data_IF_987530297249
#
_entry.id   IF_987530297249
#
_cell.length_a   1.000
_cell.length_b   1.000
_cell.length_c   1.000
_cell.angle_alpha   90.00
_cell.angle_beta   90.00
_cell.angle_gamma   90.00
#
_symmetry.space_group_name_H-M   'P 1'
#
loop_
_entity.id
_entity.type
_entity.pdbx_description
1 polymer ?
#
# COMPACT_ATOMS: atom_id res chain seq x y z
N UNK A 1 -10.45 9.48 -7.96
CA UNK A 1 -9.19 8.35 -7.10
C UNK A 1 -7.99 8.56 -7.35
N UNK A 2 -7.93 7.67 -8.05
CA UNK A 2 -6.02 6.89 -8.28
C UNK A 2 -5.45 7.85 -8.47
N UNK A 3 -5.55 8.94 -9.38
CA UNK A 3 -4.31 10.25 -9.82
C UNK A 3 -4.21 10.73 -8.13
N UNK A 4 -5.09 11.15 -7.61
CA UNK A 4 -4.51 11.93 -5.51
C UNK A 4 -3.79 10.74 -4.93
N UNK A 5 -4.06 9.26 -5.50
CA UNK A 5 -3.48 8.03 -4.75
C UNK A 5 -1.93 7.90 -5.26
N UNK A 6 -1.68 8.65 -6.04
CA UNK A 6 -0.68 8.15 -6.73
C UNK A 6 1.22 8.46 -5.43
N UNK A 7 1.39 7.33 -5.45
CA UNK A 7 2.81 7.68 -4.76
C UNK A 7 2.65 6.80 -3.38
N UNK A 8 1.43 6.89 -2.88
CA UNK A 8 1.01 6.81 -1.09
C UNK A 8 0.94 5.14 -1.21
N UNK A 9 0.93 3.89 -2.36
CA UNK A 9 1.02 2.73 -2.78
C UNK A 9 0.16 2.37 -1.37
N UNK A 10 -0.38 1.20 -1.37
CA UNK A 10 -1.45 0.13 -1.37
C UNK A 10 -2.87 0.83 -1.60
N UNK A 11 -2.54 1.01 -3.10
CA UNK A 11 -3.50 0.84 -4.03
C UNK A 11 -4.82 0.14 -3.88
N UNK A 12 -5.18 -0.69 -3.44
CA UNK A 12 -6.32 -1.89 -2.94
C UNK A 12 -7.27 -0.75 -1.87
N UNK A 13 -6.26 0.15 -1.10
CA UNK A 13 -7.18 1.11 0.01
C UNK A 13 -7.91 1.96 -1.08
N UNK A 14 -7.33 2.53 -2.02
CA UNK A 14 -7.95 3.66 -2.78
C UNK A 14 -9.34 2.58 -3.64
N UNK A 15 -8.86 1.90 -4.04
CA UNK A 15 -10.21 1.29 -4.74
C UNK A 15 -11.16 0.58 -3.63
N UNK A 16 -10.94 0.22 -2.91
CA UNK A 16 -11.66 -0.35 -1.43
C UNK A 16 -12.43 1.08 -0.47
N UNK A 17 -11.82 2.19 -0.62
CA UNK A 17 -12.48 3.34 -0.14
C UNK A 17 -13.58 3.83 -1.30
N UNK A 18 -12.69 3.81 -2.34
CA UNK A 18 -13.57 4.01 -3.77
C UNK A 18 -14.87 3.43 -3.72
N UNK A 19 -14.79 2.09 -3.59
CA UNK A 19 -16.39 1.01 -3.68
C UNK A 19 -17.11 1.41 -2.22
N UNK A 20 -16.70 1.68 -0.94
CA UNK A 20 -16.91 1.95 -0.05
C UNK A 20 -17.85 2.59 0.01
N UNK A 21 -17.68 4.11 -0.26
CA UNK A 21 -18.00 5.22 -0.92
C UNK A 21 -19.52 4.77 -2.02
N UNK A 22 -19.10 3.88 -2.48
CA UNK A 22 -19.84 4.06 -3.38
C UNK A 22 -21.50 3.28 -2.85
N UNK A 23 -21.18 2.35 -2.38
CA UNK A 23 -21.72 1.31 -1.21
C UNK A 23 -22.79 2.46 -0.39
N UNK A 24 -21.99 3.36 0.14
CA UNK A 24 -22.53 4.06 1.14
C UNK A 24 -23.75 5.03 0.30
N UNK A 25 -22.76 5.80 -0.85
CA UNK A 25 -23.92 7.13 -1.28
C UNK A 25 -25.36 5.86 -1.95
N UNK A 26 -25.10 4.89 -2.19
CA UNK A 26 -26.25 3.97 -2.94
C UNK A 26 -27.05 3.71 -1.64
N UNK A 27 -26.81 3.15 -0.41
CA UNK A 27 -27.42 3.28 0.92
C UNK A 27 -28.29 4.41 1.37
N UNK A 28 -27.59 5.80 0.96
CA UNK A 28 -28.21 6.85 1.42
C UNK A 28 -27.91 7.66 2.52
N UNK A 29 -27.14 6.63 3.56
CA UNK A 29 -26.89 7.02 4.81
C UNK A 29 -25.59 5.98 5.55
N UNK A 30 -24.70 6.44 6.29
CA UNK A 30 -23.77 5.56 6.83
C UNK A 30 -24.32 4.77 7.50
N UNK A 31 -23.21 3.43 7.62
CA UNK A 31 -23.52 2.22 8.68
C UNK A 31 -23.40 2.93 10.23
N UNK A 32 -24.47 2.44 11.15
CA UNK A 32 -24.59 2.92 12.51
C UNK A 32 -24.06 1.77 13.68
N UNK A 33 -23.62 0.87 13.24
CA UNK A 33 -22.84 -0.25 13.50
C UNK A 33 -21.81 -0.67 13.22
N UNK A 34 -20.81 -1.33 14.38
CA UNK A 34 -19.76 -2.10 13.91
C UNK A 34 -20.05 -2.90 12.75
N UNK A 35 -20.88 -3.86 12.88
CA UNK A 35 -20.89 -5.08 11.56
C UNK A 35 -21.21 -4.29 10.40
N UNK A 36 -21.79 -3.41 10.54
CA UNK A 36 -22.24 -2.51 9.10
C UNK A 36 -21.19 -2.19 8.66
N UNK A 37 -20.15 -1.10 9.52
CA UNK A 37 -19.37 -0.87 8.84
C UNK A 37 -17.77 -2.12 8.28
N UNK A 38 -18.15 -3.07 8.98
CA UNK A 38 -16.96 -4.13 9.02
C UNK A 38 -17.32 -5.15 7.48
N UNK A 39 -18.71 -4.53 7.06
CA UNK A 39 -19.09 -5.33 5.65
C UNK A 39 -18.53 -4.28 4.11
N UNK A 40 -18.15 -3.33 4.78
CA UNK A 40 -17.27 -2.46 3.91
C UNK A 40 -16.22 -2.93 3.11
N UNK A 41 -15.87 -2.64 2.41
CA UNK A 41 -14.30 -2.92 1.47
C UNK A 41 -13.50 -2.39 2.15
N UNK A 42 -12.43 -3.18 2.48
CA UNK A 42 -11.02 -2.28 3.35
C UNK A 42 -11.39 -2.13 4.74
N UNK A 43 -12.89 -1.93 5.28
CA UNK A 43 -13.06 -1.82 6.50
C UNK A 43 -12.77 -2.69 7.72
N UNK A 44 -11.58 -3.51 7.94
CA UNK A 44 -11.35 -4.60 9.43
C UNK A 44 -11.80 -3.40 10.52
N UNK A 45 -12.24 -4.67 11.42
CA UNK A 45 -12.72 -4.27 12.82
C UNK A 45 -11.89 -2.73 13.56
N UNK A 46 -10.61 -3.32 13.57
CA UNK A 46 -9.87 -1.77 14.68
C UNK A 46 -10.44 -0.28 13.75
N UNK A 47 -10.38 -0.44 11.87
CA UNK A 47 -10.92 0.93 11.01
C UNK A 47 -12.48 0.94 11.43
N UNK A 48 -13.46 0.03 11.77
CA UNK A 48 -14.59 0.38 11.99
C UNK A 48 -14.98 0.63 13.55
N UNK A 49 -13.92 0.43 14.57
CA UNK A 49 -13.81 0.77 15.63
C UNK A 49 -13.80 2.09 15.55
N UNK A 50 -12.73 2.69 14.90
CA UNK A 50 -12.38 3.82 14.88
C UNK A 50 -13.57 5.29 14.42
N UNK A 51 -13.93 4.56 13.17
CA UNK A 51 -15.19 4.87 12.65
C UNK A 51 -16.45 5.29 13.55
N UNK A 52 -16.54 4.23 14.56
CA UNK A 52 -17.76 4.74 15.25
C UNK A 52 -16.76 5.43 16.07
N UNK A 53 -15.85 5.27 16.89
CA UNK A 53 -15.28 6.08 17.94
C UNK A 53 -15.40 7.61 17.74
N UNK A 54 -14.37 8.26 16.72
CA UNK A 54 -13.98 9.24 16.10
C UNK A 54 -14.80 9.93 15.38
N UNK A 55 -15.92 8.80 14.37
CA UNK A 55 -16.37 9.85 12.99
C UNK A 55 -17.88 9.68 13.52
N UNK A 56 -18.44 8.80 14.55
CA UNK A 56 -20.06 8.77 15.12
C UNK A 56 -19.93 8.94 16.50
N UNK A 57 -18.98 9.32 17.27
CA UNK A 57 -18.88 9.75 18.74
C UNK A 57 -19.16 8.67 19.66
N UNK A 58 -19.50 7.13 19.10
CA UNK A 58 -20.04 5.94 19.80
C UNK A 58 -19.07 5.62 19.98
N UNK A 59 -19.24 4.15 21.11
CA UNK A 59 -18.50 3.36 21.65
C UNK A 59 -17.98 2.43 19.92
N UNK A 60 -16.48 2.09 20.17
CA UNK A 60 -15.58 2.02 19.40
C UNK A 60 -14.05 1.04 19.81
N UNK A 61 -13.56 -0.08 19.74
CA UNK A 61 -12.44 -0.24 20.51
C UNK A 61 -11.30 -0.10 18.95
N UNK A 62 -10.08 0.28 19.20
CA UNK A 62 -9.14 0.03 17.98
C UNK A 62 -8.08 -0.84 18.72
N UNK A 63 -7.68 -1.64 17.62
CA UNK A 63 -6.39 -2.50 17.50
C UNK A 63 -5.57 -2.72 16.39
N UNK A 64 -5.03 -1.43 15.64
CA UNK A 64 -3.85 -1.67 14.94
C UNK A 64 -2.52 -1.69 15.23
N UNK A 65 -1.71 -1.58 14.61
CA UNK A 65 -0.34 -1.56 15.00
C UNK A 65 0.27 -0.64 15.93
N UNK A 66 -0.10 0.38 15.93
CA UNK A 66 0.13 1.60 16.95
C UNK A 66 -0.46 1.15 18.25
N UNK A 67 -1.22 0.80 18.43
CA UNK A 67 -2.21 0.46 19.82
C UNK A 67 -1.35 -1.23 20.07
N UNK A 68 -1.07 -1.82 19.08
CA UNK A 68 -0.98 -3.21 19.45
C UNK A 68 0.75 -3.12 20.20
N UNK A 69 1.52 -2.28 19.42
CA UNK A 69 2.72 -2.21 19.98
C UNK A 69 2.70 -1.22 21.57
N UNK A 70 2.31 -0.11 21.64
CA UNK A 70 1.71 0.28 23.11
C UNK A 70 1.59 -0.46 23.81
N UNK A 71 0.04 -0.98 23.92
CA UNK A 71 -0.09 -2.11 24.61
C UNK A 71 1.01 -3.26 25.51
N UNK A 72 1.52 -3.91 24.01
CA UNK A 72 3.03 -5.22 23.96
C UNK A 72 3.40 -4.40 24.94
N UNK A 73 4.43 -3.15 24.74
CA UNK A 73 4.62 -2.45 25.27
C UNK A 73 4.71 -2.25 27.38
N UNK A 74 3.55 -1.73 27.41
CA UNK A 74 3.11 -1.02 28.82
C UNK A 74 2.91 -2.07 29.70
N UNK A 75 2.87 -3.33 29.01
CA UNK A 75 2.38 -4.42 29.88
C UNK A 75 3.26 -5.67 29.87
N UNK A 76 4.48 -5.50 28.84
CA UNK A 76 5.17 -6.12 28.46
C UNK A 76 5.22 -7.69 27.95
N UNK A 77 4.20 -7.69 27.26
CA UNK A 77 3.61 -8.73 26.13
C UNK A 77 4.85 -9.20 24.88
N UNK A 78 5.60 -10.52 25.40
CA UNK A 78 6.59 -10.70 24.89
C UNK A 78 6.13 -11.94 23.60
N UNK A 79 4.69 -12.30 23.75
CA UNK A 79 4.43 -13.37 22.76
C UNK A 79 3.86 -13.17 21.51
N UNK A 80 4.21 -13.82 20.59
CA UNK A 80 3.51 -13.91 19.54
C UNK A 80 2.50 -13.40 18.71
N UNK A 81 2.64 -11.38 18.90
CA UNK A 81 1.06 -11.18 18.45
C UNK A 81 0.49 -11.58 17.18
N UNK A 82 1.28 -12.48 15.98
CA UNK A 82 0.82 -12.91 15.10
C UNK A 82 -0.27 -14.28 15.40
N UNK A 83 -0.25 -14.74 16.01
CA UNK A 83 -0.65 -16.27 16.60
C UNK A 83 -2.29 -16.00 17.12
N UNK A 84 -3.34 -16.19 16.30
CA UNK A 84 -4.52 -15.98 16.60
C UNK A 84 -5.28 -15.92 18.34
N UNK A 85 -4.38 -16.61 18.98
CA UNK A 85 -4.63 -17.09 20.11
C UNK A 85 -4.21 -15.75 20.94
N UNK A 86 -3.38 -15.36 20.70
CA UNK A 86 -2.53 -14.03 21.05
C UNK A 86 -3.45 -12.92 20.84
N UNK A 87 -3.58 -12.35 19.46
CA UNK A 87 -4.26 -11.52 18.79
C UNK A 87 -5.81 -11.34 19.15
N UNK A 88 -6.00 -12.32 20.31
CA UNK A 88 -7.63 -12.45 20.79
C UNK A 88 -7.76 -11.75 22.16
N UNK A 89 -6.53 -12.12 23.24
CA UNK A 89 -5.83 -11.48 24.35
C UNK A 89 -5.97 -10.43 23.82
N UNK A 90 -5.30 -10.10 23.14
CA UNK A 90 -4.83 -8.14 22.58
C UNK A 90 -6.16 -7.63 22.59
N UNK A 91 -7.33 -8.24 21.68
CA UNK A 91 -8.34 -7.22 21.35
C UNK A 91 -9.14 -7.32 23.04
N UNK A 92 -9.06 -8.15 23.68
CA UNK A 92 -9.48 -8.37 25.14
C UNK A 92 -9.48 -7.34 26.29
N UNK A 93 -7.86 -7.60 25.59
CA UNK A 93 -6.99 -6.19 27.14
C UNK A 93 -7.35 -4.69 26.20
N UNK A 94 -7.86 -4.69 24.69
CA UNK A 94 -8.00 -2.85 24.10
C UNK A 94 -9.51 -2.75 24.77
N UNK A 95 -10.51 -3.90 24.34
CA UNK A 95 -11.64 -3.97 24.69
C UNK A 95 -11.92 -3.47 26.06
N UNK A 96 -10.74 -3.83 27.16
CA UNK A 96 -11.34 -3.75 28.76
C UNK A 96 -10.86 -2.48 29.43
N UNK A 97 -9.62 -1.72 28.40
CA UNK A 97 -9.03 -0.77 28.50
C UNK A 97 -9.55 0.60 28.07
N UNK A 98 -10.44 0.56 27.26
CA UNK A 98 -11.43 0.93 26.47
C UNK A 98 -12.86 1.76 26.86
N UNK A 99 -12.33 2.93 27.68
CA UNK A 99 -13.64 3.81 28.29
C UNK A 99 -14.57 3.98 27.59
N UNK A 100 -15.78 3.38 27.88
CA UNK A 100 -17.66 4.05 27.69
C UNK A 100 -17.59 5.54 27.44
N UNK A 101 -16.70 6.37 28.51
CA UNK A 101 -17.04 7.82 28.57
C UNK A 101 -16.03 8.08 27.39
N UNK A 102 -16.17 9.41 27.32
CA UNK A 102 -14.63 9.81 26.28
C UNK A 102 -14.45 9.15 25.70
N UNK A 103 -14.94 7.83 24.88
CA UNK A 103 -14.35 6.72 23.86
C UNK A 103 -13.62 7.62 22.96
N UNK A 104 -13.83 8.32 22.59
CA UNK A 104 -13.11 9.62 20.88
C UNK A 104 -11.86 10.01 21.47
N UNK A 105 -11.71 10.55 22.76
CA UNK A 105 -10.48 10.94 23.63
C UNK A 105 -9.34 10.08 23.65
N UNK A 106 -9.79 9.19 24.24
CA UNK A 106 -8.79 7.54 24.09
C UNK A 106 -8.18 6.86 23.05
N UNK A 107 -9.18 6.82 22.27
CA UNK A 107 -9.07 6.98 20.80
C UNK A 107 -8.25 7.53 20.11
N UNK A 108 -8.09 8.74 19.83
CA UNK A 108 -7.39 9.25 19.64
C UNK A 108 -5.58 9.47 20.08
N UNK A 109 -6.04 9.81 21.89
CA UNK A 109 -4.78 9.99 22.27
C UNK A 109 -3.68 8.51 22.23
N UNK A 110 -4.58 7.18 22.32
CA UNK A 110 -3.65 5.96 21.97
C UNK A 110 -3.39 6.02 20.67
N UNK A 111 -3.54 6.51 19.94
CA UNK A 111 -3.31 6.49 18.29
C UNK A 111 -1.88 7.35 18.17
N UNK A 112 -2.53 8.48 18.65
CA UNK A 112 -0.89 9.98 19.03
C UNK A 112 0.30 9.43 19.89
N UNK A 113 -0.22 8.23 21.05
CA UNK A 113 0.71 8.04 21.60
C UNK A 113 1.90 6.83 21.06
N UNK A 114 1.09 6.47 19.94
CA UNK A 114 1.64 4.98 19.18
C UNK A 114 2.82 6.12 18.12
N UNK A 115 1.96 6.88 17.38
CA UNK A 115 2.58 7.99 16.17
C UNK A 115 3.80 8.44 16.59
N UNK A 116 3.55 9.53 17.52
CA UNK A 116 4.55 10.47 18.42
C UNK A 116 5.22 10.09 19.11
N UNK A 117 5.12 9.29 20.14
CA UNK A 117 5.74 9.03 21.44
C UNK A 117 6.58 7.70 21.39
N UNK A 118 5.30 6.38 21.42
CA UNK A 118 5.68 4.79 21.59
C UNK A 118 6.36 4.44 19.88
N UNK A 119 7.39 4.90 19.59
CA UNK A 119 7.91 4.63 17.72
C UNK A 119 8.52 3.10 18.02
N UNK A 120 8.02 3.18 16.97
CA UNK A 120 8.74 1.45 16.70
C UNK A 120 10.14 1.57 16.65
N UNK A 121 11.07 2.22 16.18
CA UNK A 121 12.54 1.97 16.57
C UNK A 121 12.89 3.13 16.75
N UNK A 122 12.71 4.20 18.08
CA UNK A 122 12.79 4.77 18.41
C UNK A 122 11.82 5.73 19.77
N UNK A 123 11.67 5.13 20.48
CA UNK A 123 10.07 5.62 21.43
C UNK A 123 11.55 6.55 22.26
N UNK A 124 10.07 7.29 22.68
CA UNK A 124 10.49 8.95 23.01
C UNK A 124 10.49 8.74 24.64
N UNK A 125 10.22 7.39 25.24
CA UNK A 125 9.93 7.23 26.58
C UNK A 125 10.23 7.91 27.83
N UNK A 126 11.08 9.07 27.90
CA UNK A 126 11.47 10.00 28.76
C UNK A 126 10.28 11.33 28.43
N UNK A 127 9.77 11.32 27.48
CA UNK A 127 8.13 12.16 27.25
C UNK A 127 7.45 11.39 27.01
N UNK A 128 7.02 9.93 27.75
CA UNK A 128 5.65 9.33 27.49
C UNK A 128 5.05 9.49 28.78
N UNK A 129 4.08 10.22 28.95
CA UNK A 129 3.01 10.19 29.86
C UNK A 129 2.74 8.67 30.74
N UNK A 130 2.89 7.79 29.96
CA UNK A 130 2.60 6.27 30.93
C UNK A 130 4.06 6.08 31.43
N UNK A 131 5.29 6.16 31.26
CA UNK A 131 6.49 6.04 31.67
C UNK A 131 6.57 5.47 32.72
N UNK A 132 5.92 6.03 34.08
CA UNK A 132 6.39 5.16 35.49
C UNK A 132 5.74 4.28 35.51
N UNK A 133 4.37 3.69 34.73
CA UNK A 133 3.91 2.33 34.71
C UNK A 133 4.30 1.35 33.96
N UNK A 134 4.83 1.76 32.80
CA UNK A 134 5.51 1.04 31.37
C UNK A 134 6.06 -0.32 31.75
N UNK A 135 5.67 -1.05 31.70
CA UNK A 135 6.63 -2.64 32.30
C UNK A 135 7.52 -3.01 31.44
N UNK A 136 7.42 -2.56 30.02
CA UNK A 136 8.42 -2.75 29.18
C UNK A 136 9.67 -2.12 29.24
N UNK A 137 9.70 -0.18 29.25
CA UNK A 137 10.51 0.55 30.46
C UNK A 137 11.45 0.41 31.05
N UNK A 138 10.41 -0.65 32.50
CA UNK A 138 11.07 -0.87 33.84
C UNK A 138 12.06 -1.38 33.34
N UNK A 139 11.97 -2.74 32.41
CA UNK A 139 12.52 -4.20 32.04
C UNK A 139 13.76 -3.90 30.74
N UNK A 140 13.96 -2.65 30.07
CA UNK A 140 14.47 -2.17 29.17
C UNK A 140 13.85 -2.96 27.85
N UNK A 141 12.73 -3.12 27.91
CA UNK A 141 12.25 -3.73 26.40
C UNK A 141 11.90 -3.39 25.82
N UNK A 142 11.91 -2.14 25.49
CA UNK A 142 11.13 -0.95 24.51
C UNK A 142 11.00 -0.74 23.12
N UNK A 143 12.49 -1.48 23.13
CA UNK A 143 13.36 -1.40 21.82
C UNK A 143 12.88 -2.90 21.23
N UNK A 144 12.38 -4.24 21.99
CA UNK A 144 12.32 -5.30 21.85
C UNK A 144 10.84 -5.42 21.57
N UNK A 145 9.92 -5.43 22.06
CA UNK A 145 8.50 -5.52 22.13
C UNK A 145 7.87 -4.93 21.05
N UNK A 146 7.08 -4.75 20.48
CA UNK A 146 6.14 -5.99 20.28
C UNK A 146 7.47 -7.10 19.68
N UNK A 147 7.31 -8.49 19.69
CA UNK A 147 7.97 -9.78 19.53
C UNK A 147 8.08 -9.50 17.87
N UNK A 148 9.01 -9.50 17.36
CA UNK A 148 8.95 -9.46 15.94
C UNK A 148 9.69 -10.74 14.87
N UNK A 149 8.67 -11.37 14.54
CA UNK A 149 9.58 -13.02 13.87
C UNK A 149 10.52 -12.31 12.62
N UNK A 150 11.87 -12.84 12.80
CA UNK A 150 12.76 -12.81 11.82
C UNK A 150 12.29 -12.49 10.37
N UNK A 151 12.44 -11.49 9.64
CA UNK A 151 12.24 -11.05 8.13
C UNK A 151 12.73 -12.23 7.49
N UNK A 152 11.61 -13.20 6.80
CA UNK A 152 12.10 -14.15 5.82
C UNK A 152 12.36 -13.19 4.15
N UNK A 153 13.88 -13.79 3.94
CA UNK A 153 14.83 -13.19 3.02
C UNK A 153 13.32 -13.04 1.38
N UNK A 154 13.30 -11.91 1.29
CA UNK A 154 12.24 -11.38 0.03
C UNK A 154 12.71 -11.87 -1.20
N UNK A 155 12.18 -12.89 -1.93
CA UNK A 155 12.52 -13.21 -3.60
C UNK A 155 12.60 -11.80 -3.99
N UNK A 156 13.37 -12.12 -5.20
CA UNK A 156 13.40 -11.31 -6.29
C UNK A 156 13.07 -11.64 -7.49
N UNK A 157 12.41 -10.78 -8.19
CA UNK A 157 11.54 -11.16 -9.54
C UNK A 157 12.73 -9.92 -10.04
N UNK A 158 12.69 -11.03 -11.84
CA UNK A 158 12.82 -9.82 -13.13
C UNK A 158 11.53 -9.67 -14.21
N UNK A 159 11.42 -9.13 -14.34
CA UNK A 159 10.96 -8.70 -15.38
C UNK A 159 11.04 -7.29 -16.70
N UNK A 160 11.08 -7.23 -18.14
CA UNK A 160 11.18 -6.41 -18.77
C UNK A 160 10.17 -5.48 -18.94
N UNK A 161 10.33 -4.42 -19.23
CA UNK A 161 9.49 -2.87 -19.25
C UNK A 161 9.30 -2.71 -20.93
N UNK A 162 8.39 -2.75 -21.61
CA UNK A 162 8.91 -2.39 -23.36
C UNK A 162 8.18 -0.64 -23.35
N UNK A 163 9.18 -0.25 -23.67
CA UNK A 163 9.10 1.79 -24.15
C UNK A 163 8.96 1.54 -25.24
N UNK A 164 7.86 1.90 -26.06
CA UNK A 164 7.40 1.93 -27.53
C UNK A 164 7.23 3.53 -27.65
N UNK A 165 8.30 4.06 -28.30
CA UNK A 165 8.32 5.43 -28.66
C UNK A 165 7.62 6.02 -29.99
N UNK A 166 6.71 7.13 -30.52
CA UNK A 166 6.32 7.42 -31.70
C UNK A 166 5.88 9.03 -31.27
N UNK A 167 6.64 9.60 -32.14
CA UNK A 167 5.90 11.23 -32.00
C UNK A 167 5.94 11.58 -30.59
N UNK A 168 6.84 11.42 -30.32
CA UNK A 168 6.87 12.49 -28.36
C UNK A 168 5.77 11.21 -28.16
N UNK A 169 5.33 10.41 -28.14
CA UNK A 169 4.30 9.53 -27.10
C UNK A 169 4.65 8.06 -26.88
N UNK A 170 4.39 7.50 -25.74
CA UNK A 170 4.52 6.44 -25.29
C UNK A 170 3.63 5.58 -25.25
N UNK A 171 3.42 4.47 -25.62
CA UNK A 171 2.35 3.43 -25.68
C UNK A 171 1.68 2.77 -23.97
N UNK A 172 0.94 3.53 -23.46
CA UNK A 172 0.94 3.03 -22.19
C UNK A 172 -0.26 2.16 -22.32
N UNK A 173 -1.12 1.17 -21.14
CA UNK A 173 -1.62 0.62 -20.62
C UNK A 173 -2.14 0.67 -19.27
N UNK A 174 -3.39 0.49 -19.16
CA UNK A 174 -4.44 0.23 -17.82
C UNK A 174 -4.31 -0.64 -17.25
N UNK A 175 -3.33 -1.17 -16.44
CA UNK A 175 -3.46 -2.42 -15.52
C UNK A 175 -5.10 -2.67 -15.43
N UNK A 176 -5.65 -4.36 -15.27
CA UNK A 176 -6.89 -4.40 -14.71
C UNK A 176 -7.27 -4.03 -13.12
N UNK A 177 -8.58 -4.14 -12.91
CA UNK A 177 -8.41 -3.55 -11.94
C UNK A 177 -8.33 -4.52 -10.28
N UNK A 178 -7.74 -5.32 -10.91
CA UNK A 178 -7.22 -6.34 -9.52
C UNK A 178 -5.39 -6.80 -9.71
N UNK A 179 -5.13 -7.33 -8.92
CA UNK A 179 -3.59 -7.74 -8.45
C UNK A 179 -2.84 -6.03 -8.29
N UNK A 180 -1.44 -6.57 -8.74
CA UNK A 180 -0.15 -5.51 -8.63
C UNK A 180 -0.80 -3.86 -9.41
N UNK A 181 -0.69 -3.07 -8.34
CA UNK A 181 -0.82 -1.71 -9.15
C UNK A 181 -2.41 -1.85 -10.33
N UNK A 182 -3.39 -2.26 -9.88
CA UNK A 182 -4.49 -2.17 -10.24
C UNK A 182 -5.47 -1.27 -10.51
N UNK A 183 -5.97 -0.81 -11.90
CA UNK A 183 -6.19 0.23 -12.26
C UNK A 183 -5.46 1.39 -12.41
N UNK A 184 -4.05 1.50 -12.40
CA UNK A 184 -3.09 2.20 -12.74
C UNK A 184 -2.59 2.36 -14.51
N UNK A 185 -2.04 3.16 -14.28
CA UNK A 185 -1.32 3.33 -15.81
C UNK A 185 0.00 2.73 -15.81
N UNK A 186 0.10 1.94 -16.67
CA UNK A 186 1.93 1.34 -16.63
C UNK A 186 2.54 0.98 -18.35
N UNK A 187 4.12 0.84 -18.60
CA UNK A 187 4.38 0.92 -19.47
C UNK A 187 3.89 -0.42 -19.65
N UNK A 188 3.82 -1.45 -20.75
CA UNK A 188 3.63 -2.89 -20.77
C UNK A 188 4.97 -3.75 -20.11
N UNK A 189 4.59 -4.47 -19.66
CA UNK A 189 5.25 -5.66 -18.41
C UNK A 189 5.22 -7.01 -19.10
N UNK A 190 6.19 -7.82 -19.34
CA UNK A 190 6.57 -8.62 -19.61
C UNK A 190 7.41 -9.49 -18.76
N UNK A 191 6.84 -10.70 -17.72
CA UNK A 191 7.66 -11.23 -16.58
C UNK A 191 8.51 -12.38 -17.24
N UNK A 192 8.41 -13.10 -18.20
CA UNK A 192 9.01 -14.21 -19.39
C UNK A 192 10.02 -13.88 -19.89
N UNK A 193 11.53 -13.53 -19.97
CA UNK A 193 12.66 -13.32 -21.31
C UNK A 193 11.83 -14.01 -22.54
N UNK A 194 11.27 -15.39 -22.42
CA UNK A 194 10.93 -15.36 -23.71
C UNK A 194 9.99 -15.27 -24.52
N UNK A 195 9.02 -14.97 -23.28
CA UNK A 195 7.61 -14.11 -23.70
C UNK A 195 7.64 -13.22 -24.49
N UNK A 196 9.01 -11.88 -24.16
CA UNK A 196 9.34 -10.76 -24.13
C UNK A 196 9.86 -10.53 -25.41
N UNK A 197 11.25 -11.60 -25.89
CA UNK A 197 11.74 -11.90 -27.39
C UNK A 197 10.70 -12.12 -28.81
N UNK A 198 9.70 -13.32 -28.15
CA UNK A 198 8.54 -13.70 -29.32
C UNK A 198 7.68 -12.61 -29.34
N UNK A 199 7.21 -11.21 -28.35
CA UNK A 199 6.75 -10.44 -28.39
C UNK A 199 7.12 -9.54 -29.56
N UNK A 200 8.01 -9.15 -29.02
CA UNK A 200 8.97 -8.13 -29.82
C UNK A 200 9.54 -8.12 -31.59
N UNK A 201 9.40 -9.85 -31.44
CA UNK A 201 9.69 -10.55 -33.15
C UNK A 201 8.08 -10.01 -33.69
N UNK A 202 7.28 -10.23 -33.29
CA UNK A 202 5.64 -10.55 -33.36
C UNK A 202 5.10 -8.89 -34.07
N UNK A 203 5.81 -7.67 -33.01
CA UNK A 203 5.03 -6.40 -32.71
C UNK A 203 6.10 -5.49 -33.92
N UNK A 204 7.22 -6.78 -34.60
CA UNK A 204 8.32 -5.74 -35.08
C UNK A 204 9.12 -5.22 -34.58
N UNK A 205 9.35 -5.00 -33.79
CA UNK A 205 10.56 -4.17 -32.88
C UNK A 205 11.71 -4.58 -32.99
N UNK A 206 12.51 -3.39 -33.87
CA UNK A 206 13.77 -4.42 -34.21
C UNK A 206 14.71 -2.89 -33.67
N UNK A 207 14.90 -1.47 -33.43
CA UNK A 207 15.57 -1.25 -33.09
C UNK A 207 15.51 -0.50 -31.90
N UNK A 208 16.41 -1.17 -30.80
CA UNK A 208 16.30 -0.56 -29.62
C UNK A 208 17.38 0.48 -29.16
N UNK A 209 16.71 1.61 -28.85
CA UNK A 209 17.52 3.18 -28.76
C UNK A 209 17.86 3.72 -27.11
N UNK A 210 17.40 2.66 -26.01
CA UNK A 210 17.70 3.08 -24.94
C UNK A 210 17.70 1.61 -24.32
N UNK A 211 18.54 1.47 -23.18
CA UNK A 211 18.20 0.33 -22.06
C UNK A 211 18.19 1.13 -20.48
N UNK A 212 16.97 1.08 -19.46
CA UNK A 212 17.54 1.31 -18.06
C UNK A 212 17.04 0.40 -17.23
N UNK A 213 17.57 0.20 -16.05
CA UNK A 213 17.35 -0.91 -14.88
C UNK A 213 16.70 0.38 -13.55
N UNK A 214 15.88 -0.47 -12.74
CA UNK A 214 15.75 -0.19 -11.62
C UNK A 214 15.15 -1.04 -10.71
N UNK A 215 15.94 -0.79 -9.57
CA UNK A 215 15.02 -2.24 -8.55
C UNK A 215 13.66 -1.20 -7.64
N UNK A 216 12.78 -2.11 -7.74
CA UNK A 216 11.64 -1.47 -6.48
C UNK A 216 11.44 -2.51 -5.56
N UNK A 217 11.43 -2.51 -4.17
CA UNK A 217 10.63 -3.20 -3.39
C UNK A 217 9.58 -2.83 -2.96
N UNK A 218 8.93 -4.45 -2.91
CA UNK A 218 7.10 -4.44 -2.15
C UNK A 218 7.92 -4.73 -0.80
N UNK A 219 6.47 -5.26 -0.11
CA UNK A 219 6.60 -5.65 1.05
C UNK A 219 6.91 -7.30 1.03
N UNK A 220 6.43 -8.30 -0.23
CA UNK A 220 6.63 -9.45 -0.28
C UNK A 220 8.11 -10.09 -1.44
N UNK A 221 8.15 -9.05 -2.32
CA UNK A 221 9.15 -9.31 -2.90
C UNK A 221 9.99 -7.81 -3.49
N UNK A 222 11.03 -8.46 -4.47
CA UNK A 222 11.73 -7.13 -4.91
C UNK A 222 11.71 -7.16 -6.20
N UNK A 223 11.46 -6.71 -7.28
CA UNK A 223 11.39 -6.30 -8.44
C UNK A 223 12.62 -5.50 -9.20
N UNK A 224 13.25 -6.78 -10.29
CA UNK A 224 14.29 -5.79 -11.04
C UNK A 224 13.74 -5.54 -12.42
N UNK A 225 13.22 -4.06 -12.94
CA UNK A 225 12.89 -4.09 -13.96
C UNK A 225 13.79 -3.58 -14.94
N UNK A 226 13.60 -3.86 -16.34
CA UNK A 226 14.71 -3.46 -17.22
C UNK A 226 13.84 -2.67 -18.71
N UNK A 227 13.93 -1.69 -18.58
CA UNK A 227 13.01 -0.68 -19.29
C UNK A 227 14.28 -1.46 -21.05
N UNK A 228 13.25 -1.61 -21.89
CA UNK A 228 14.35 -1.88 -23.26
C UNK A 228 12.78 -0.62 -24.06
N UNK A 229 14.08 0.07 -24.73
CA UNK A 229 13.37 1.03 -25.37
C UNK A 229 13.45 1.56 -26.98
N UNK A 230 11.92 1.05 -27.35
CA UNK A 230 12.07 1.02 -28.66
C UNK A 230 11.49 2.41 -29.67
N UNK A 231 12.10 3.00 -31.00
CA UNK A 231 11.47 3.68 -31.42
C UNK A 231 10.64 2.97 -32.64
N UNK A 232 9.68 3.67 -33.36
CA UNK A 232 8.95 3.36 -34.27
C UNK A 232 8.16 4.35 -34.80
N UNK A 233 7.54 3.87 -36.38
CA UNK A 233 7.01 4.85 -37.22
C UNK A 233 5.68 5.57 -36.52
N UNK A 234 4.96 5.94 -37.14
CA UNK A 234 3.51 6.85 -36.46
C UNK A 234 2.45 5.39 -37.26
N UNK A 235 3.08 5.34 -38.52
CA UNK A 235 1.93 3.89 -39.17
C UNK A 235 1.83 2.69 -38.39
N UNK A 236 2.88 2.35 -37.04
CA UNK A 236 2.84 1.40 -36.27
C UNK A 236 1.63 1.39 -35.07
N UNK A 237 1.43 2.83 -34.76
CA UNK A 237 0.64 3.07 -33.66
C UNK A 237 -0.72 2.39 -33.34
N UNK A 238 -1.26 2.57 -34.35
CA UNK A 238 -2.35 1.89 -34.70
C UNK A 238 -2.73 -0.04 -34.35
N UNK A 239 -1.56 -0.44 -34.65
CA UNK A 239 -1.67 -1.97 -34.76
C UNK A 239 -0.72 -2.58 -33.49
N UNK A 240 0.26 -1.55 -33.28
CA UNK A 240 0.42 -1.95 -31.07
C UNK A 240 -0.71 -1.56 -30.59
N UNK A 241 -1.15 -0.57 -30.54
CA UNK A 241 -2.33 -0.52 -29.89
C UNK A 241 -3.35 -1.56 -29.45
N UNK A 242 -3.75 -1.91 -30.31
CA UNK A 242 -4.98 -2.98 -31.16
C UNK A 242 -3.72 -4.71 -30.09
N UNK A 243 -2.74 -4.70 -30.27
CA UNK A 243 -2.24 -5.63 -30.00
C UNK A 243 -1.79 -5.61 -28.48
N UNK A 244 -1.83 -4.95 -28.08
CA UNK A 244 -0.74 -4.69 -26.59
C UNK A 244 -2.43 -4.19 -25.94
N UNK A 245 -3.37 -3.73 -26.43
CA UNK A 245 -4.19 -3.00 -25.63
C UNK A 245 -3.83 -1.82 -24.71
N UNK A 246 -3.36 -0.98 -25.52
CA UNK A 246 -2.84 0.59 -25.21
C UNK A 246 -3.15 1.90 -25.37
N UNK A 247 -2.86 2.46 -25.03
CA UNK A 247 -2.93 4.21 -25.57
C UNK A 247 -1.99 5.03 -25.66
N UNK A 248 -1.25 5.84 -27.16
CA UNK A 248 -0.28 6.61 -27.08
C UNK A 248 -0.74 7.64 -26.14
N UNK A 249 0.64 8.34 -25.29
CA UNK A 249 -0.16 9.26 -24.63
C UNK A 249 2.05 10.48 -24.52
N UNK A 250 1.66 11.33 -23.80
CA UNK A 250 3.16 12.13 -23.99
C UNK A 250 3.36 11.65 -22.35
N UNK A 251 4.57 11.25 -21.88
CA UNK A 251 5.13 11.01 -21.10
C UNK A 251 4.72 11.47 -19.83
N UNK A 252 4.31 13.06 -19.96
CA UNK A 252 4.19 13.57 -18.86
C UNK A 252 2.87 14.04 -18.55
N UNK A 253 1.88 13.40 -19.50
CA UNK A 253 0.91 13.33 -18.79
C UNK A 253 0.51 12.04 -18.20
N UNK A 254 1.59 10.67 -17.63
CA UNK A 254 1.72 10.22 -17.23
C UNK A 254 1.51 10.37 -16.01
N UNK A 255 1.94 11.51 -15.09
CA UNK A 255 1.71 11.70 -13.74
C UNK A 255 0.47 12.17 -13.76
N UNK A 256 -0.04 12.86 -14.23
CA UNK A 256 -1.79 13.51 -14.45
C UNK A 256 -2.28 11.83 -13.68
N UNK A 257 -2.24 10.70 -14.53
CA UNK A 257 -2.82 9.81 -15.20
C UNK A 257 -3.02 8.97 -13.78
N UNK A 258 -2.34 8.68 -12.84
CA UNK A 258 -1.81 8.14 -11.56
C UNK A 258 -0.91 6.52 -12.16
N UNK A 259 0.37 7.19 -12.19
CA UNK A 259 1.35 5.66 -12.27
C UNK A 259 1.69 5.43 -10.93
N UNK A 260 2.21 4.05 -10.79
CA UNK A 260 3.26 3.92 -9.72
C UNK A 260 4.53 4.14 -9.43
N UNK A 261 4.81 4.56 -8.53
CA UNK A 261 6.32 4.51 -8.45
C UNK A 261 7.35 3.89 -8.97
N UNK A 262 7.62 3.25 -8.94
CA UNK A 262 8.07 1.83 -10.21
C UNK A 262 8.21 2.76 -11.49
N UNK A 263 7.00 2.90 -12.12
CA UNK A 263 7.00 3.51 -13.48
C UNK A 263 7.65 5.04 -13.32
N UNK A 264 7.60 5.49 -12.31
CA UNK A 264 8.24 7.43 -12.17
C UNK A 264 9.81 7.08 -12.26
N UNK A 265 10.03 5.88 -11.22
CA UNK A 265 11.51 6.17 -11.51
C UNK A 265 11.84 5.36 -12.52
N UNK A 266 10.88 4.62 -13.39
CA UNK A 266 11.78 3.98 -14.70
C UNK A 266 12.07 5.51 -15.83
N UNK A 267 11.06 6.01 -15.46
CA UNK A 267 10.60 7.16 -16.90
C UNK A 267 12.06 8.17 -16.20
N UNK A 268 11.84 8.58 -14.97
CA UNK A 268 13.24 9.13 -14.91
C UNK A 268 14.69 8.50 -15.23
N UNK A 269 14.45 6.93 -15.50
CA UNK A 269 16.12 6.18 -15.39
C UNK A 269 15.92 7.31 -17.05
N UNK A 270 15.05 6.93 -18.06
CA UNK A 270 15.10 6.77 -19.07
C UNK A 270 15.23 8.52 -20.03
N UNK A 271 16.02 8.84 -20.08
CA UNK A 271 17.27 9.83 -20.66
C UNK A 271 16.21 10.05 -22.02
N UNK A 272 15.38 10.31 -22.69
CA UNK A 272 14.69 10.13 -23.57
C UNK A 272 13.86 11.72 -24.13
#
# INVERSE_FOLDING_TARGET
>A
VAPYWAGLGYYARARNLHKAAGMVAHQGHFPATLEQWIELPGIGPSTAGALMSLGLRQYGVIMDGNVKRVLARFFAIEDDLSKPLHERAMWQLAEHLCPVERNHDYTQAIMDLGATVCTPKKPLCLYCPMQAHCKAHQQGLETELPFKKPKKAVPVKSAQVLVIQSNNQWLWQQRPNSGLWGGLWCLPIIEHPVEFESLCQTLGLKKVIQRAEITHSFTHFTWQLEAICFEVDADQQEHLSIELGGSWLAPYLASEMGIPTAMKKLISAINL
#
